data_IF_575565175429
#
_entry.id   IF_575565175429
#
_cell.length_a   1.000
_cell.length_b   1.000
_cell.length_c   1.000
_cell.angle_alpha   90.00
_cell.angle_beta   90.00
_cell.angle_gamma   90.00
#
_symmetry.space_group_name_H-M   'P 1'
#
loop_
_entity.id
_entity.type
_entity.pdbx_description
1 polymer ?
#
# COMPACT_ATOMS: atom_id res chain seq x y z
N UNK A 1 -14.26 -10.60 13.06
CA UNK A 1 -13.03 -10.52 11.90
C UNK A 1 -12.27 -9.65 11.92
N UNK A 2 -10.99 -9.14 11.88
CA UNK A 2 -10.26 -7.70 12.21
C UNK A 2 -9.90 -7.84 10.08
N UNK A 3 -10.76 -7.29 9.51
CA UNK A 3 -10.08 -6.72 8.02
C UNK A 3 -8.51 -5.61 8.43
N UNK A 4 -7.56 -6.16 8.06
CA UNK A 4 -6.27 -5.70 8.12
C UNK A 4 -5.62 -5.77 6.44
N UNK A 5 -4.77 -4.75 6.16
CA UNK A 5 -4.77 -4.64 5.15
C UNK A 5 -2.93 -4.57 5.57
N UNK A 6 -1.87 -5.90 4.59
CA UNK A 6 -0.88 -6.22 4.91
C UNK A 6 -0.14 -5.80 3.81
N UNK A 7 0.70 -5.60 3.58
CA UNK A 7 1.76 -4.57 2.82
C UNK A 7 3.23 -5.25 3.05
N UNK A 8 3.73 -6.41 2.18
CA UNK A 8 4.53 -6.79 2.61
C UNK A 8 5.51 -6.19 2.30
N UNK A 9 7.02 -6.55 3.43
CA UNK A 9 8.19 -5.89 3.94
C UNK A 9 8.89 -6.09 1.86
N UNK A 10 10.08 -5.35 1.29
CA UNK A 10 10.57 -5.30 0.77
C UNK A 10 11.20 -6.80 0.17
N UNK A 11 11.03 -7.47 0.19
CA UNK A 11 12.05 -9.10 -0.19
C UNK A 11 12.62 -8.70 -1.69
N UNK A 12 14.02 -9.09 -1.40
CA UNK A 12 14.54 -8.63 -3.07
C UNK A 12 14.81 -9.34 -3.85
N UNK A 13 13.26 -10.45 -4.24
CA UNK A 13 12.93 -11.80 -4.34
C UNK A 13 12.39 -11.02 -5.96
N UNK A 14 11.98 -9.73 -5.67
CA UNK A 14 10.77 -9.24 -6.43
C UNK A 14 10.76 -8.24 -7.67
N UNK A 15 11.13 -9.64 -8.44
CA UNK A 15 11.18 -8.71 -10.25
C UNK A 15 11.14 -7.53 -11.06
N UNK A 16 11.62 -6.49 -10.59
CA UNK A 16 10.69 -5.20 -10.84
C UNK A 16 10.99 -4.10 -10.59
N UNK A 17 11.49 -4.49 -8.72
CA UNK A 17 11.10 -3.21 -7.98
C UNK A 17 12.35 -2.52 -7.72
N UNK A 18 12.15 -0.82 -7.93
CA UNK A 18 13.57 -0.66 -7.20
C UNK A 18 13.30 0.31 -5.81
N UNK A 19 14.33 0.38 -5.09
CA UNK A 19 14.21 0.13 -3.74
C UNK A 19 14.48 1.66 -3.47
N UNK A 20 15.10 2.57 -4.49
CA UNK A 20 15.18 3.92 -4.05
C UNK A 20 13.59 4.67 -4.31
N UNK A 21 12.65 3.95 -4.91
CA UNK A 21 10.97 4.53 -5.39
C UNK A 21 10.36 4.47 -4.10
N UNK A 22 10.17 3.21 -3.87
CA UNK A 22 9.10 2.89 -2.46
C UNK A 22 7.73 2.40 -3.31
N UNK A 23 6.72 2.65 -2.43
CA UNK A 23 5.29 2.27 -2.53
C UNK A 23 4.68 3.46 -3.48
N UNK A 24 3.52 3.66 -4.01
CA UNK A 24 3.48 4.88 -4.45
C UNK A 24 2.66 5.68 -3.86
N UNK A 25 2.54 7.32 -3.71
CA UNK A 25 1.86 8.05 -2.28
C UNK A 25 2.64 7.83 -1.58
N UNK A 26 3.98 7.33 -1.35
CA UNK A 26 4.86 6.80 -0.10
C UNK A 26 4.02 6.19 0.60
N UNK A 27 3.42 4.77 0.48
CA UNK A 27 3.29 3.93 1.37
C UNK A 27 3.86 3.33 1.94
N UNK A 28 4.06 2.71 2.75
CA UNK A 28 5.06 1.78 3.66
C UNK A 28 4.76 0.62 3.67
N UNK A 29 5.83 -0.60 3.72
CA UNK A 29 5.66 -1.59 4.00
C UNK A 29 5.00 -2.05 5.58
N UNK A 30 4.03 -2.47 6.13
CA UNK A 30 3.30 -2.81 7.01
C UNK A 30 2.28 -3.29 7.39
N UNK A 31 1.30 -3.79 8.29
CA UNK A 31 0.00 -3.86 8.74
C UNK A 31 -0.84 -3.04 8.86
N UNK A 32 -2.17 -2.24 8.59
CA UNK A 32 -2.89 -1.63 8.45
C UNK A 32 -4.36 -1.92 8.42
N UNK A 33 -4.24 -1.27 10.00
CA UNK A 33 -6.48 -1.01 10.72
C UNK A 33 -6.99 -0.33 9.10
N UNK A 34 -8.21 -0.76 9.00
CA UNK A 34 -9.46 0.13 8.41
C UNK A 34 -9.51 1.30 8.39
N UNK A 35 -8.77 1.87 9.63
CA UNK A 35 -8.44 3.47 10.11
C UNK A 35 -7.65 4.09 9.43
N UNK A 36 -6.36 2.91 9.68
CA UNK A 36 -5.06 3.63 8.49
C UNK A 36 -5.43 3.62 7.29
N UNK A 37 -6.07 2.54 6.97
CA UNK A 37 -6.33 2.30 5.35
C UNK A 37 -7.27 3.87 4.67
N UNK A 38 -7.72 3.84 6.01
CA UNK A 38 -8.87 5.01 5.53
C UNK A 38 -8.24 6.43 5.39
N UNK A 39 -6.99 6.42 6.21
CA UNK A 39 -6.30 7.61 6.17
C UNK A 39 -5.26 7.84 4.86
N UNK A 40 -5.38 6.78 4.75
CA UNK A 40 -3.84 6.40 3.47
C UNK A 40 -5.05 6.86 2.20
N UNK A 41 -6.33 6.68 1.85
CA UNK A 41 -6.99 7.01 0.74
C UNK A 41 -7.50 8.48 0.88
N UNK A 42 -7.49 8.68 2.08
CA UNK A 42 -7.47 10.57 2.44
C UNK A 42 -6.26 11.24 1.88
N UNK A 43 -5.17 10.97 2.41
CA UNK A 43 -3.48 11.40 1.98
C UNK A 43 -3.75 11.74 0.44
N UNK A 44 -4.04 10.12 -0.17
CA UNK A 44 -3.80 9.93 -1.77
C UNK A 44 -4.87 10.45 -2.43
N UNK A 45 -6.18 10.70 -2.00
CA UNK A 45 -7.24 10.93 -2.91
C UNK A 45 -7.19 11.44 -3.89
N UNK A 46 -5.78 12.55 -4.67
CA UNK A 46 -4.92 12.83 -5.46
C UNK A 46 -4.59 12.45 -6.20
N UNK A 47 -4.01 11.26 -5.76
CA UNK A 47 -3.00 9.92 -6.39
C UNK A 47 -3.57 8.80 -6.70
N UNK A 48 -3.39 8.50 -8.27
CA UNK A 48 -4.57 7.73 -8.77
C UNK A 48 -3.73 6.15 -8.55
N UNK A 49 -2.53 6.43 -8.72
CA UNK A 49 -1.77 5.07 -8.46
C UNK A 49 -1.71 4.85 -7.16
N UNK A 50 -1.51 5.88 -6.11
CA UNK A 50 -1.52 5.42 -4.94
C UNK A 50 -2.85 4.82 -4.08
N UNK A 51 -3.91 4.85 -5.21
CA UNK A 51 -5.65 4.65 -4.67
C UNK A 51 -5.52 3.02 -5.38
N UNK A 52 -5.21 2.98 -6.69
CA UNK A 52 -4.87 1.74 -7.17
C UNK A 52 -4.18 0.61 -6.96
N UNK A 53 -3.14 0.69 -5.96
CA UNK A 53 -2.36 0.02 -5.24
C UNK A 53 -3.13 -0.18 -3.90
N UNK A 54 -3.45 0.11 -3.23
CA UNK A 54 -4.34 0.23 -1.94
C UNK A 54 -5.50 -0.81 -2.25
N UNK A 55 -6.28 -0.48 -3.68
CA UNK A 55 -7.37 -1.16 -4.08
C UNK A 55 -6.67 -2.73 -4.85
N UNK A 56 -5.39 -2.61 -5.02
CA UNK A 56 -5.11 -4.33 -5.31
C UNK A 56 -4.79 -4.98 -4.28
N UNK A 57 -4.37 -4.40 -3.03
CA UNK A 57 -3.81 -5.19 -1.59
C UNK A 57 -4.63 -5.68 -1.26
N UNK A 58 -6.13 -4.48 -1.51
CA UNK A 58 -7.13 -5.40 -0.38
C UNK A 58 -8.40 -6.51 -1.37
N UNK A 59 -8.18 -6.51 -2.75
CA UNK A 59 -8.77 -7.60 -3.19
C UNK A 59 -7.99 -8.97 -3.35
N UNK A 60 -6.89 -9.24 -3.03
CA UNK A 60 -5.81 -10.26 -2.02
C UNK A 60 -6.32 -11.13 -1.61
#
# INVERSE_FOLDING_TARGET
MYTVLIIPDFEEENEGYDEEKGYPGGIEPGIYSVNDVAEMLRRNAENPEAIRFIADMMEE
#
